data_IF_855023337836
#
_entry.id   IF_855023337836
#
_cell.length_a   1.000
_cell.length_b   1.000
_cell.length_c   1.000
_cell.angle_alpha   90.00
_cell.angle_beta   90.00
_cell.angle_gamma   90.00
#
_symmetry.space_group_name_H-M   'P 1'
#
loop_
_entity.id
_entity.type
_entity.pdbx_description
1 polymer ?
#
# COMPACT_ATOMS: atom_id res chain seq x y z
N UNK A 1 6.25 8.51 15.74
CA UNK A 1 6.17 10.21 15.96
C UNK A 1 7.56 10.29 14.73
N UNK A 2 7.01 9.95 13.62
CA UNK A 2 8.12 10.35 12.51
C UNK A 2 7.95 11.42 11.49
N UNK A 3 9.09 12.24 11.27
CA UNK A 3 8.95 13.66 10.90
C UNK A 3 9.51 12.72 9.42
N UNK A 4 9.16 13.05 8.38
CA UNK A 4 9.62 13.29 7.24
C UNK A 4 10.20 15.09 6.46
N UNK A 5 11.23 15.26 6.88
CA UNK A 5 11.34 16.48 6.35
C UNK A 5 11.66 16.36 4.68
N UNK A 6 10.85 16.95 3.74
CA UNK A 6 10.84 16.71 2.49
C UNK A 6 11.73 18.03 1.62
N UNK A 7 12.87 17.70 0.81
CA UNK A 7 13.66 18.52 0.45
C UNK A 7 12.93 19.82 -0.36
N UNK A 8 13.73 20.78 0.44
CA UNK A 8 13.04 22.65 -0.20
C UNK A 8 11.92 22.87 -1.05
N UNK A 9 11.05 22.99 -0.75
CA UNK A 9 9.88 23.65 -1.23
C UNK A 9 8.71 23.17 -1.26
N UNK A 10 8.49 21.78 -0.65
CA UNK A 10 7.34 20.85 0.14
C UNK A 10 6.53 21.15 0.89
N UNK A 11 5.59 22.02 1.13
CA UNK A 11 5.00 21.76 2.58
C UNK A 11 5.16 20.64 3.30
N UNK A 12 5.40 20.98 4.92
CA UNK A 12 5.52 20.03 5.44
C UNK A 12 3.88 18.94 5.66
N UNK A 13 4.41 17.55 5.34
CA UNK A 13 3.17 16.85 5.75
C UNK A 13 3.25 16.13 6.98
N UNK A 14 2.53 16.31 7.65
CA UNK A 14 2.54 16.13 9.70
C UNK A 14 1.39 14.50 9.00
N UNK A 15 2.21 13.31 9.46
CA UNK A 15 1.76 12.31 9.57
C UNK A 15 1.30 12.06 11.32
N UNK A 16 -0.47 11.96 11.07
CA UNK A 16 -0.77 11.71 12.96
C UNK A 16 -1.84 10.64 12.67
N UNK A 17 -0.98 9.39 13.53
CA UNK A 17 -1.40 7.53 13.60
C UNK A 17 -2.44 7.63 13.29
N UNK A 18 -2.88 6.47 12.83
CA UNK A 18 -4.39 5.70 12.89
C UNK A 18 -4.08 4.41 12.93
N UNK A 19 -5.36 3.79 13.20
CA UNK A 19 -5.15 2.16 13.02
C UNK A 19 -6.03 2.19 11.54
N UNK A 20 -5.57 1.15 10.85
CA UNK A 20 -6.65 0.53 9.68
C UNK A 20 -6.44 1.21 8.32
N UNK A 21 -4.98 1.43 8.33
CA UNK A 21 -4.53 1.39 6.55
C UNK A 21 -4.96 2.36 5.90
N UNK A 22 -5.05 3.62 6.19
CA UNK A 22 -5.89 4.85 5.47
C UNK A 22 -4.66 6.23 5.43
N UNK A 23 -4.65 6.41 4.45
CA UNK A 23 -3.52 7.49 4.54
C UNK A 23 -3.99 8.77 3.22
N UNK A 24 -4.95 9.84 4.23
CA UNK A 24 -5.32 11.12 3.31
C UNK A 24 -4.08 11.81 3.21
N UNK A 25 -3.77 12.37 2.36
CA UNK A 25 -3.12 13.93 2.13
C UNK A 25 -3.80 14.55 1.29
N UNK A 26 -4.35 15.63 2.53
CA UNK A 26 -4.24 16.78 2.37
C UNK A 26 -3.13 17.91 1.61
N UNK A 27 -3.50 18.50 0.71
CA UNK A 27 -2.53 19.55 -0.02
C UNK A 27 -2.09 20.86 1.53
N UNK A 28 -2.62 21.02 2.27
CA UNK A 28 -2.46 21.92 3.60
C UNK A 28 -1.90 21.21 5.02
N UNK A 29 -1.52 20.42 4.90
CA UNK A 29 -0.58 19.92 6.16
C UNK A 29 -1.43 19.53 7.45
N UNK A 30 -2.78 19.17 6.65
CA UNK A 30 -3.30 18.37 8.08
C UNK A 30 -4.11 16.94 7.36
N UNK A 31 -3.60 15.76 8.12
CA UNK A 31 -4.07 14.21 7.64
C UNK A 31 -5.22 14.53 9.02
N UNK A 32 -6.43 13.88 8.20
CA UNK A 32 -7.13 13.32 9.29
C UNK A 32 -7.57 12.02 8.95
N UNK A 33 -7.57 11.16 9.70
CA UNK A 33 -8.23 9.82 10.06
C UNK A 33 -9.64 9.56 9.75
N UNK A 34 -10.63 9.57 9.35
CA UNK A 34 -11.45 8.83 9.88
C UNK A 34 -12.33 7.90 8.34
N UNK A 35 -12.77 7.40 8.67
CA UNK A 35 -13.68 5.97 7.90
C UNK A 35 -14.84 6.68 7.22
N UNK A 36 -15.67 7.89 7.86
CA UNK A 36 -16.11 8.73 7.97
C UNK A 36 -16.37 9.83 6.91
N UNK A 37 -15.21 10.12 6.49
CA UNK A 37 -14.59 11.07 5.78
C UNK A 37 -14.20 10.72 4.04
N UNK A 38 -13.94 9.97 3.91
CA UNK A 38 -13.86 9.80 2.96
C UNK A 38 -14.87 9.47 1.52
N UNK A 39 -15.88 9.97 1.94
CA UNK A 39 -16.84 9.88 1.18
C UNK A 39 -16.68 11.61 0.45
N UNK A 40 -16.62 12.89 1.38
CA UNK A 40 -16.53 14.05 0.86
C UNK A 40 -15.40 14.19 0.82
N UNK A 41 -14.19 13.89 0.94
CA UNK A 41 -12.78 14.16 0.46
C UNK A 41 -12.65 13.34 -1.03
N UNK A 42 -13.52 11.86 -1.73
CA UNK A 42 -13.18 11.78 -3.10
C UNK A 42 -14.35 12.48 -3.83
N UNK A 43 -15.31 13.52 -3.19
CA UNK A 43 -15.82 14.22 -4.07
C UNK A 43 -15.47 15.66 -4.39
N UNK A 44 -14.49 16.15 -2.96
CA UNK A 44 -13.86 17.05 -3.06
C UNK A 44 -12.46 17.43 -4.20
N UNK A 45 -12.30 16.23 -4.99
CA UNK A 45 -11.20 16.27 -5.59
C UNK A 45 -9.85 16.53 -5.12
N UNK A 46 -9.96 15.53 -3.60
CA UNK A 46 -8.60 15.55 -3.09
C UNK A 46 -7.89 14.47 -3.03
N UNK A 47 -6.50 14.53 -4.24
CA UNK A 47 -5.94 13.09 -4.16
C UNK A 47 -6.17 12.20 -2.91
N UNK A 48 -6.51 10.80 -2.37
CA UNK A 48 -6.55 10.01 -1.60
C UNK A 48 -5.71 8.70 -1.99
N UNK A 49 -4.46 8.28 -1.02
CA UNK A 49 -3.60 7.41 -1.19
C UNK A 49 -4.26 6.47 -0.40
N UNK A 50 -3.83 5.11 -0.46
CA UNK A 50 -3.71 3.99 0.75
C UNK A 50 -2.01 4.23 0.74
N UNK A 51 -1.79 3.66 2.37
CA UNK A 51 -0.75 3.08 2.87
C UNK A 51 -1.44 1.60 4.12
N UNK A 52 -0.11 1.08 4.12
CA UNK A 52 -0.27 0.09 5.39
C UNK A 52 -0.25 0.21 6.43
N UNK A 53 -0.06 1.51 7.02
CA UNK A 53 0.64 2.11 8.02
C UNK A 53 2.00 1.15 8.48
N UNK A 54 2.49 1.65 9.85
CA UNK A 54 3.39 0.23 10.59
C UNK A 54 2.95 -0.77 11.02
N UNK A 55 3.54 -1.45 10.41
CA UNK A 55 3.04 -3.04 11.01
C UNK A 55 2.98 -3.58 12.67
N UNK A 56 3.71 -2.45 13.20
CA UNK A 56 2.75 -2.26 15.09
C UNK A 56 1.31 -1.97 14.74
N UNK A 57 0.89 -1.13 14.03
CA UNK A 57 -0.41 -0.57 14.46
C UNK A 57 -1.47 -1.71 13.46
N UNK A 58 -0.81 -1.80 11.91
CA UNK A 58 -1.90 -2.71 11.23
C UNK A 58 -1.49 -3.95 11.11
N UNK A 59 -0.77 -4.86 11.90
CA UNK A 59 -0.15 -6.46 11.45
C UNK A 59 0.30 -6.40 11.03
N UNK A 60 0.00 -6.03 9.86
CA UNK A 60 0.38 -6.08 8.25
C UNK A 60 1.15 -5.30 7.34
N UNK A 61 1.99 -5.97 6.50
CA UNK A 61 2.45 -4.78 5.48
C UNK A 61 1.79 -4.89 4.06
N UNK A 62 0.43 -5.83 4.30
CA UNK A 62 -0.07 -6.49 2.66
C UNK A 62 -0.86 -5.31 2.14
N UNK A 63 -0.14 -4.74 0.98
CA UNK A 63 -1.23 -3.30 0.27
C UNK A 63 -2.60 -4.30 -0.19
N UNK A 64 -2.77 -5.24 -0.69
CA UNK A 64 -3.70 -5.97 -1.34
C UNK A 64 -5.08 -6.23 0.07
N UNK A 65 -4.14 -6.40 0.98
CA UNK A 65 -5.38 -6.62 2.18
C UNK A 65 -5.61 -5.46 2.60
N UNK A 66 -4.85 -4.22 2.14
CA UNK A 66 -5.65 -2.68 2.68
C UNK A 66 -6.21 -1.90 1.54
N UNK A 67 -5.98 -2.59 0.51
CA UNK A 67 -6.94 -2.16 -0.72
C UNK A 67 -8.74 -3.13 -0.76
N UNK A 68 -8.78 -3.86 -0.25
CA UNK A 68 -9.73 -5.19 -0.35
C UNK A 68 -10.42 -4.46 1.07
N UNK A 69 -9.92 -4.08 1.90
CA UNK A 69 -10.93 -3.48 3.26
C UNK A 69 -11.41 -2.19 2.72
N UNK A 70 -10.37 -1.49 2.48
CA UNK A 70 -10.62 0.13 2.17
C UNK A 70 -12.17 -0.06 1.51
N UNK A 71 -11.96 -0.57 -0.04
CA UNK A 71 -13.42 -0.90 -0.81
C UNK A 71 -14.58 -1.33 0.07
N UNK A 72 -14.37 -2.40 0.90
CA UNK A 72 -15.70 -2.87 1.37
C UNK A 72 -15.95 -1.51 2.73
N UNK A 73 -15.36 -1.50 3.58
CA UNK A 73 -15.60 -1.00 4.78
C UNK A 73 -16.35 0.61 4.10
N UNK A 74 -15.78 1.06 3.10
CA UNK A 74 -16.77 2.53 2.58
C UNK A 74 -17.60 2.05 1.96
N UNK A 75 -17.88 1.05 1.18
CA UNK A 75 -19.03 0.46 0.65
C UNK A 75 -20.40 0.45 2.33
N UNK A 76 -19.72 -0.28 2.85
CA UNK A 76 -20.56 -0.58 4.17
C UNK A 76 -21.20 0.84 4.84
N UNK A 77 -19.98 1.57 5.33
CA UNK A 77 -20.22 2.44 6.36
C UNK A 77 -21.07 3.76 5.41
N UNK A 78 -21.13 3.61 3.98
CA UNK A 78 -21.82 4.53 3.07
C UNK A 78 -23.43 4.16 3.06
N UNK A 79 -23.88 2.93 2.65
CA UNK A 79 -24.77 1.79 2.16
C UNK A 79 -24.79 2.01 0.48
N UNK A 80 -23.45 2.20 0.78
CA UNK A 80 -23.23 2.41 -0.86
C UNK A 80 -22.56 0.67 -1.82
N UNK A 81 -22.89 -0.21 -2.62
CA UNK A 81 -21.94 -1.22 -3.08
C UNK A 81 -21.40 -0.27 -4.31
N UNK A 82 -21.43 0.45 -4.86
CA UNK A 82 -21.29 1.56 -6.25
C UNK A 82 -19.83 2.23 -5.73
N UNK A 83 -19.65 2.45 -4.21
CA UNK A 83 -18.76 3.64 -3.97
C UNK A 83 -17.39 2.81 -3.87
N UNK A 84 -16.28 3.40 -4.32
CA UNK A 84 -15.09 2.91 -4.66
C UNK A 84 -15.18 1.70 -5.24
N UNK A 85 -15.00 1.80 -6.50
CA UNK A 85 -15.47 0.83 -7.73
C UNK A 85 -13.32 0.58 -7.53
N UNK A 86 -13.32 -1.18 -8.39
CA UNK A 86 -12.43 -1.16 -7.66
C UNK A 86 -10.72 -0.78 -8.52
N UNK A 87 -11.00 -0.55 -9.71
CA UNK A 87 -10.26 0.63 -10.97
C UNK A 87 -9.68 1.79 -9.94
N UNK A 88 -10.60 2.32 -8.85
CA UNK A 88 -9.96 3.78 -8.04
C UNK A 88 -9.14 3.38 -7.11
N UNK A 89 -10.00 2.21 -6.34
CA UNK A 89 -8.87 1.85 -5.19
C UNK A 89 -7.59 1.40 -5.77
N UNK A 90 -7.15 0.70 -6.82
CA UNK A 90 -5.72 0.82 -7.66
C UNK A 90 -5.18 1.95 -7.56
N UNK A 91 -5.99 3.17 -8.72
CA UNK A 91 -5.35 3.93 -8.31
C UNK A 91 -5.04 4.29 -7.13
N UNK A 92 -5.90 4.53 -6.04
CA UNK A 92 -5.11 4.88 -4.70
C UNK A 92 -3.95 4.38 -4.12
N UNK A 93 -3.89 3.38 -4.30
CA UNK A 93 -2.78 2.34 -3.93
C UNK A 93 -1.39 2.23 -4.95
N UNK A 94 -1.57 2.88 -5.84
CA UNK A 94 -0.67 2.87 -6.80
C UNK A 94 -0.47 4.68 -7.22
N UNK A 95 -1.21 5.32 -8.30
CA UNK A 95 -0.97 6.74 -8.59
C UNK A 95 -1.01 7.98 -7.75
N UNK A 96 -1.83 7.74 -7.16
CA UNK A 96 -2.07 8.46 -6.00
C UNK A 96 -1.21 8.72 -4.89
N UNK A 97 -0.55 7.50 -4.68
CA UNK A 97 0.17 7.26 -3.22
C UNK A 97 1.78 7.80 -3.83
N UNK A 98 1.96 7.94 -5.16
CA UNK A 98 3.36 8.44 -5.53
C UNK A 98 3.35 9.93 -5.50
N UNK A 99 2.15 10.66 -6.24
CA UNK A 99 1.54 11.99 -6.57
C UNK A 99 1.55 12.49 -4.83
N UNK A 100 1.14 11.33 -3.57
CA UNK A 100 1.15 12.61 -2.66
C UNK A 100 2.79 12.75 -2.23
N UNK A 101 3.63 11.89 -2.66
CA UNK A 101 5.21 12.20 -2.08
C UNK A 101 5.88 13.00 -3.30
N UNK A 102 5.09 13.60 -3.98
CA UNK A 102 5.62 14.51 -5.25
C UNK A 102 5.93 13.82 -6.28
N UNK A 103 6.10 12.59 -6.36
CA UNK A 103 6.51 11.66 -7.81
C UNK A 103 5.50 11.60 -8.40
N UNK A 104 4.57 12.23 -8.78
CA UNK A 104 3.44 12.35 -10.22
C UNK A 104 4.15 12.20 -11.45
N UNK A 105 3.64 11.54 -12.46
CA UNK A 105 4.21 10.74 -13.49
C UNK A 105 5.48 10.74 -13.62
N UNK A 106 6.11 10.46 -12.36
CA UNK A 106 7.66 9.29 -12.41
C UNK A 106 7.10 8.15 -12.76
N UNK A 107 6.33 6.96 -11.33
CA UNK A 107 6.06 6.22 -11.07
C UNK A 107 4.59 5.82 -11.18
N UNK A 108 4.21 4.68 -11.12
CA UNK A 108 2.72 4.18 -10.61
C UNK A 108 2.12 3.74 -11.48
N UNK A 109 2.60 3.99 -13.22
CA UNK A 109 1.77 3.21 -14.14
C UNK A 109 3.10 2.34 -15.08
N UNK A 110 2.76 1.32 -16.12
CA UNK A 110 3.28 0.67 -16.87
C UNK A 110 3.51 1.88 -18.03
N UNK A 111 4.24 2.39 -18.04
CA UNK A 111 4.06 3.57 -18.81
C UNK A 111 6.01 3.65 -19.45
N UNK A 112 6.21 3.97 -21.24
CA UNK A 112 7.20 4.47 -21.35
C UNK A 112 7.62 5.61 -21.29
N UNK A 113 9.07 5.86 -20.54
CA UNK A 113 9.73 6.86 -19.96
C UNK A 113 9.14 7.08 -18.08
N UNK A 114 8.48 6.32 -17.89
CA UNK A 114 8.70 6.37 -16.24
C UNK A 114 9.60 5.22 -15.81
N UNK A 115 9.63 5.39 -14.09
CA UNK A 115 10.46 4.31 -13.52
C UNK A 115 9.95 3.14 -13.37
N UNK A 116 11.06 2.15 -13.65
CA UNK A 116 10.63 1.17 -13.82
C UNK A 116 9.85 -0.09 -12.37
N UNK A 117 9.24 0.61 -11.66
CA UNK A 117 8.40 -0.11 -10.35
C UNK A 117 7.27 -0.72 -10.70
N UNK A 118 7.55 -1.75 -10.38
CA UNK A 118 6.47 -3.15 -11.10
C UNK A 118 6.46 -4.68 -9.98
N UNK A 119 5.14 -5.02 -10.36
CA UNK A 119 5.01 -6.01 -9.39
C UNK A 119 4.53 -7.15 -10.43
N UNK A 120 4.81 -8.55 -10.38
CA UNK A 120 4.34 -9.49 -10.84
C UNK A 120 3.36 -10.51 -10.21
N UNK A 121 2.31 -10.91 -10.56
CA UNK A 121 1.58 -11.97 -10.00
C UNK A 121 1.46 -13.07 -10.78
N UNK A 122 1.20 -14.07 -9.64
CA UNK A 122 1.04 -15.60 -10.61
C UNK A 122 -0.63 -15.99 -11.07
N UNK A 123 -0.80 -15.71 -12.13
CA UNK A 123 -2.02 -15.69 -12.25
C UNK A 123 -3.09 -16.99 -12.38
N UNK A 124 -1.91 -18.19 -12.14
CA UNK A 124 -2.60 -19.67 -12.35
C UNK A 124 -2.85 -19.98 -10.58
N UNK A 125 -2.74 -18.77 -10.12
CA UNK A 125 -3.49 -18.65 -7.93
C UNK A 125 -5.18 -19.24 -8.44
N UNK A 126 -5.41 -19.73 -7.56
CA UNK A 126 -6.96 -19.93 -7.91
C UNK A 126 -7.74 -19.22 -7.43
N UNK A 127 -7.53 -17.79 -6.47
CA UNK A 127 -8.43 -17.03 -6.15
C UNK A 127 -8.58 -16.02 -7.36
N UNK A 128 -7.71 -16.45 -8.17
CA UNK A 128 -7.58 -14.91 -10.06
C UNK A 128 -8.48 -15.77 -10.98
N UNK A 129 -8.54 -16.69 -10.69
CA UNK A 129 -9.86 -17.49 -11.44
C UNK A 129 -11.56 -17.23 -11.39
N UNK A 130 -12.16 -17.13 -12.24
CA UNK A 130 -11.65 -17.22 -14.18
C UNK A 130 -10.72 -16.24 -14.66
N UNK A 131 -10.66 -14.94 -13.65
CA UNK A 131 -9.86 -13.83 -14.00
C UNK A 131 -10.68 -13.02 -15.19
N UNK A 132 -11.87 -12.63 -14.99
CA UNK A 132 -12.92 -11.79 -15.81
C UNK A 132 -12.76 -10.26 -15.54
N UNK A 133 -12.17 -9.64 -14.50
CA UNK A 133 -11.88 -8.54 -14.39
C UNK A 133 -10.56 -8.14 -13.30
N UNK A 134 -9.59 -7.77 -14.29
CA UNK A 134 -8.45 -7.81 -13.65
C UNK A 134 -8.15 -6.99 -12.00
N UNK A 135 -8.45 -5.55 -12.25
CA UNK A 135 -8.81 -4.91 -11.31
C UNK A 135 -9.35 -5.64 -10.02
N UNK A 136 -10.99 -6.15 -10.25
CA UNK A 136 -12.05 -6.51 -9.17
C UNK A 136 -10.84 -7.80 -8.84
N UNK A 137 -10.13 -8.93 -9.30
CA UNK A 137 -9.20 -9.58 -8.97
C UNK A 137 -7.92 -9.19 -7.79
N UNK A 138 -7.33 -8.16 -8.33
CA UNK A 138 -6.32 -7.28 -7.75
C UNK A 138 -6.71 -7.01 -6.36
N UNK A 139 -7.71 -6.41 -6.02
CA UNK A 139 -8.57 -5.63 -4.90
C UNK A 139 -9.19 -6.58 -4.35
N UNK A 140 -9.97 -7.18 -4.64
CA UNK A 140 -10.54 -8.39 -3.73
C UNK A 140 -9.87 -10.05 -3.42
N UNK A 141 -9.62 -10.55 -4.59
CA UNK A 141 -8.99 -11.77 -4.02
C UNK A 141 -7.52 -11.74 -4.21
N UNK A 142 -6.49 -11.28 -4.66
CA UNK A 142 -5.21 -10.97 -4.57
C UNK A 142 -4.23 -10.91 -2.99
N UNK A 143 -3.69 -11.39 -2.60
CA UNK A 143 -2.54 -11.20 -1.68
C UNK A 143 -1.48 -11.15 -1.82
N UNK A 144 -0.47 -10.73 -1.23
CA UNK A 144 1.22 -10.33 -1.24
C UNK A 144 1.92 -12.18 -1.75
N UNK A 145 1.00 -13.18 -0.97
CA UNK A 145 2.11 -14.29 -1.66
C UNK A 145 1.52 -14.91 -2.70
N UNK A 146 1.23 -14.38 -3.88
CA UNK A 146 0.91 -14.02 -4.74
C UNK A 146 1.63 -14.00 -5.76
N UNK A 147 2.62 -12.61 -4.96
CA UNK A 147 3.37 -12.07 -6.07
C UNK A 147 4.82 -12.60 -6.08
N UNK A 148 5.41 -12.85 -7.18
CA UNK A 148 6.45 -13.65 -7.82
C UNK A 148 7.53 -13.06 -8.09
N UNK A 149 7.63 -11.85 -8.45
CA UNK A 149 8.22 -10.53 -8.67
C UNK A 149 8.15 -8.88 -8.07
N UNK A 150 9.16 -8.20 -7.74
CA UNK A 150 9.28 -7.09 -7.74
C UNK A 150 10.46 -6.69 -7.98
N UNK A 151 10.31 -5.35 -9.14
CA UNK A 151 11.04 -4.63 -9.73
C UNK A 151 11.03 -3.32 -9.12
N UNK A 152 12.18 -2.50 -8.55
CA UNK A 152 12.08 -1.25 -8.17
C UNK A 152 13.07 -0.12 -8.98
N UNK A 153 13.31 0.75 -9.78
CA UNK A 153 13.75 1.41 -10.98
C UNK A 153 14.72 0.21 -11.43
N UNK A 154 14.13 -0.69 -12.44
CA UNK A 154 14.49 -1.74 -12.76
C UNK A 154 15.56 -2.92 -12.25
N UNK A 155 15.51 -2.76 -10.98
CA UNK A 155 16.36 -3.43 -10.04
C UNK A 155 15.29 -4.50 -9.30
N UNK A 156 15.44 -6.08 -9.75
CA UNK A 156 14.80 -7.10 -9.41
C UNK A 156 15.52 -7.33 -7.84
N UNK A 157 13.77 -6.94 -7.02
CA UNK A 157 14.34 -7.10 -5.67
C UNK A 157 13.56 -8.49 -4.55
N UNK A 158 12.90 -9.23 -5.82
CA UNK A 158 12.13 -10.38 -5.48
C UNK A 158 11.62 -11.22 -6.62
N UNK A 159 12.28 -11.99 -6.81
CA UNK A 159 11.99 -12.82 -7.62
C UNK A 159 12.04 -14.74 -7.07
N UNK A 160 10.49 -15.48 -7.03
CA UNK A 160 10.29 -16.35 -6.44
C UNK A 160 10.75 -16.87 -5.57
N UNK A 161 10.56 -16.35 -4.11
CA UNK A 161 11.33 -16.47 -2.71
C UNK A 161 12.70 -16.18 -2.48
N UNK A 162 13.32 -15.56 -3.93
CA UNK A 162 14.75 -15.29 -3.55
C UNK A 162 14.62 -13.66 -3.23
N UNK A 163 15.60 -13.22 -2.30
CA UNK A 163 15.71 -12.05 -2.64
C UNK A 163 17.40 -11.31 -2.70
N UNK A 164 17.67 -10.87 -4.14
CA UNK A 164 19.13 -11.15 -4.83
C UNK A 164 19.89 -9.57 -3.89
N UNK A 165 19.04 -8.97 -3.42
CA UNK A 165 19.52 -7.68 -2.06
C UNK A 165 19.54 -7.75 -1.16
N UNK A 166 19.55 -8.45 -0.70
CA UNK A 166 19.17 -9.19 0.83
C UNK A 166 19.48 -10.86 1.39
N UNK A 167 20.44 -10.90 2.53
CA UNK A 167 20.42 -12.50 2.78
C UNK A 167 19.43 -12.41 3.84
N UNK A 168 18.26 -12.89 3.43
CA UNK A 168 16.78 -13.05 4.61
C UNK A 168 17.56 -14.05 5.25
N UNK A 169 18.13 -15.16 5.55
CA UNK A 169 18.41 -15.90 6.71
C UNK A 169 19.26 -14.91 8.25
N UNK A 170 19.84 -14.35 7.31
CA UNK A 170 20.72 -13.28 8.46
C UNK A 170 19.67 -11.84 8.73
N UNK A 171 18.75 -12.16 8.40
CA UNK A 171 17.49 -11.07 8.53
C UNK A 171 17.07 -11.86 9.59
N UNK A 172 16.65 -13.17 9.45
CA UNK A 172 15.93 -13.90 11.00
C UNK A 172 16.56 -14.50 11.97
N UNK A 173 17.81 -14.52 11.52
CA UNK A 173 18.45 -14.57 12.94
C UNK A 173 18.55 -13.30 13.78
N UNK A 174 18.52 -12.15 13.15
CA UNK A 174 19.36 -11.24 13.70
C UNK A 174 17.38 -10.51 14.17
N UNK A 175 16.49 -10.54 14.03
CA UNK A 175 15.31 -10.76 14.60
C UNK A 175 15.31 -11.90 15.64
N UNK A 176 15.43 -13.36 15.65
CA UNK A 176 15.34 -14.02 16.87
C UNK A 176 15.92 -13.63 17.90
N UNK A 177 17.46 -12.78 17.51
CA UNK A 177 18.56 -12.04 18.82
C UNK A 177 18.01 -11.19 19.12
N UNK A 178 16.81 -10.34 18.31
CA UNK A 178 16.28 -8.99 19.10
C UNK A 178 15.21 -9.40 20.10
N UNK A 179 14.33 -10.49 19.33
CA UNK A 179 13.20 -11.00 20.43
C UNK A 179 13.37 -11.84 21.59
N UNK A 180 14.64 -12.76 21.56
CA UNK A 180 15.31 -13.38 23.14
C UNK A 180 15.58 -11.73 24.19
N UNK A 181 16.16 -11.13 23.73
CA UNK A 181 16.85 -9.97 24.84
C UNK A 181 15.39 -9.32 24.90
N UNK A 182 14.58 -8.74 24.23
CA UNK A 182 13.13 -8.28 24.72
C UNK A 182 12.14 -9.18 24.82
N UNK A 183 11.94 -10.26 25.40
CA UNK A 183 10.77 -10.98 25.83
C UNK A 183 11.44 -12.34 25.94
N UNK A 184 12.62 -12.39 26.76
CA UNK A 184 13.28 -13.95 27.14
C UNK A 184 12.20 -14.94 27.51
N UNK A 185 11.09 -14.77 28.03
CA UNK A 185 9.98 -15.79 28.81
C UNK A 185 9.17 -16.35 27.56
N UNK A 186 9.43 -15.68 26.52
CA UNK A 186 8.22 -16.06 25.63
C UNK A 186 9.02 -17.26 24.43
N UNK A 187 8.77 -18.34 25.24
CA UNK A 187 9.07 -19.76 24.32
C UNK A 187 7.52 -20.26 23.28
#
# INVERSE_FOLDING_TARGET
MGCLRGVSGAEEVKFEGACAGWVVVERWGRMRYTYKQSKNLLHQTIPVALGTDGVCSNNSADLFETMKTTALVQKMLNNDPCLLPARQVLEMATQAGLASQGRAGEVGMLRCGMDADLIALDRTAPALHPGLSPESDLVYAANGAMVRLTVVQGRILYENGRFPTMDIRRVYEEVERIVRRIAPDRR
#
